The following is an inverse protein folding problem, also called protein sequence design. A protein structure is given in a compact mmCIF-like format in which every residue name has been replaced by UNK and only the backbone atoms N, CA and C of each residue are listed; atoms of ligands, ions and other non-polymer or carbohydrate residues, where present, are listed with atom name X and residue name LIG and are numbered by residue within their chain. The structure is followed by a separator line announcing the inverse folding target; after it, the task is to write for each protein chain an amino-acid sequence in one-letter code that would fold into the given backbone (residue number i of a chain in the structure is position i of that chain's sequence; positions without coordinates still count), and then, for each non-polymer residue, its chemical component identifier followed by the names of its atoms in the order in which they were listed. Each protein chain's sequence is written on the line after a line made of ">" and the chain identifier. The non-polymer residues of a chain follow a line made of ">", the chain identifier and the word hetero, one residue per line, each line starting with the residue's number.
data_IF_816916729242
#
_entry.id   IF_816916729242
#
_cell.length_a   1.000
_cell.length_b   1.000
_cell.length_c   1.000
_cell.angle_alpha   90.00
_cell.angle_beta   90.00
_cell.angle_gamma   90.00
#
_symmetry.space_group_name_H-M   'P 1'
#
loop_
_entity.id
_entity.type
_entity.pdbx_description
1 polymer ?
#
# COMPACT_ATOMS: atom_id res chain seq x y z
N UNK A 1 -24.20 -8.54 34.77
CA UNK A 1 -23.82 -9.34 33.72
C UNK A 1 -22.75 -8.20 32.91
N UNK A 2 -21.96 -9.29 32.38
CA UNK A 2 -20.65 -8.63 31.49
C UNK A 2 -20.55 -7.79 30.54
N UNK A 3 -19.52 -6.47 30.92
CA UNK A 3 -19.71 -4.93 29.99
C UNK A 3 -18.59 -5.77 29.04
N UNK A 4 -18.67 -6.09 28.04
CA UNK A 4 -16.92 -6.38 27.22
C UNK A 4 -17.47 -5.92 26.04
N UNK A 5 -16.21 -5.11 25.74
CA UNK A 5 -15.87 -4.88 23.98
C UNK A 5 -16.29 -3.21 24.27
N UNK A 6 -14.85 -2.42 23.56
CA UNK A 6 -13.71 -2.66 23.06
C UNK A 6 -13.00 -1.80 22.86
N UNK A 7 -11.92 -1.90 23.47
CA UNK A 7 -10.75 -1.24 23.32
C UNK A 7 -10.03 -1.24 21.69
N UNK A 8 -10.50 -0.46 21.75
CA UNK A 8 -9.89 -0.04 20.13
C UNK A 8 -8.41 1.58 20.19
N UNK A 9 -7.48 1.05 21.05
CA UNK A 9 -6.16 1.65 20.61
C UNK A 9 -5.68 1.15 19.21
N UNK A 10 -5.13 1.56 18.23
CA UNK A 10 -4.22 2.25 18.11
C UNK A 10 -4.46 2.96 16.75
N UNK A 11 -4.26 4.57 17.65
CA UNK A 11 -4.00 5.34 16.38
C UNK A 11 -3.02 5.35 15.06
N UNK A 12 -2.91 5.39 14.17
CA UNK A 12 -1.60 5.56 12.66
C UNK A 12 -2.03 6.18 11.64
N UNK A 13 -2.91 7.27 12.18
CA UNK A 13 -2.93 8.70 11.28
C UNK A 13 -1.97 9.57 11.82
N UNK A 14 -0.64 8.68 11.10
CA UNK A 14 0.38 10.01 11.30
C UNK A 14 0.64 10.72 10.08
N UNK A 15 0.00 11.95 10.20
CA UNK A 15 0.22 13.44 9.72
C UNK A 15 0.10 13.69 8.46
N UNK A 16 -0.60 14.67 8.52
CA UNK A 16 -0.62 16.18 7.68
C UNK A 16 -1.21 16.51 6.50
N UNK A 17 -1.64 17.36 6.13
CA UNK A 17 -2.00 16.89 4.54
C UNK A 17 -0.68 18.64 4.40
N UNK A 18 0.72 18.31 3.83
CA UNK A 18 1.68 19.75 3.63
C UNK A 18 1.84 19.23 2.61
N UNK A 19 1.13 20.89 1.62
CA UNK A 19 1.68 21.47 0.43
C UNK A 19 2.49 21.42 0.27
N UNK A 20 3.64 21.06 -0.24
CA UNK A 20 4.55 21.05 -1.16
C UNK A 20 6.16 19.94 -0.84
N UNK A 21 5.87 19.35 -2.13
CA UNK A 21 6.86 19.22 -2.37
C UNK A 21 6.39 18.36 -3.76
N UNK A 22 6.79 18.32 -4.93
CA UNK A 22 6.52 17.58 -6.40
C UNK A 22 7.18 16.52 -6.23
N UNK A 23 7.64 15.74 -5.50
CA UNK A 23 8.02 14.54 -5.17
C UNK A 23 7.45 13.66 -6.25
N UNK A 24 7.44 12.62 -6.82
CA UNK A 24 6.66 11.80 -7.70
C UNK A 24 6.87 10.60 -6.32
N UNK A 25 6.06 9.90 -5.52
CA UNK A 25 5.97 9.56 -5.00
C UNK A 25 5.41 7.74 -5.79
N UNK A 26 6.08 6.91 -6.14
CA UNK A 26 6.13 5.75 -6.74
C UNK A 26 6.14 4.02 -5.98
N UNK A 27 5.11 4.06 -5.94
CA UNK A 27 5.35 2.03 -5.24
C UNK A 27 5.78 1.30 -6.17
N UNK A 28 6.97 0.64 -6.26
CA UNK A 28 8.11 -0.51 -6.67
C UNK A 28 7.30 -1.45 -5.93
N UNK A 29 6.54 -2.44 -6.89
CA UNK A 29 6.43 -4.24 -6.72
C UNK A 29 7.57 -4.58 -6.60
N UNK A 30 7.82 -5.25 -5.40
CA UNK A 30 9.26 -6.35 -5.98
C UNK A 30 8.68 -7.47 -6.42
N UNK A 31 7.22 -7.65 -6.11
CA UNK A 31 6.82 -8.96 -6.59
C UNK A 31 6.04 -9.96 -5.25
N UNK A 32 5.35 -11.06 -5.85
CA UNK A 32 4.59 -12.04 -4.57
C UNK A 32 6.38 -12.06 -3.43
N UNK A 33 5.17 -12.02 -2.19
CA UNK A 33 6.19 -12.57 -1.02
C UNK A 33 6.62 -13.87 -1.08
N UNK A 34 7.51 -14.61 -0.71
CA UNK A 34 8.56 -15.96 -0.31
C UNK A 34 7.21 -16.96 -0.26
N UNK A 35 6.79 -17.98 -0.88
CA UNK A 35 5.57 -18.89 -0.92
C UNK A 35 4.74 -18.49 -1.51
N UNK A 36 4.26 -17.36 -1.94
CA UNK A 36 2.98 -16.96 -2.92
C UNK A 36 4.16 -16.79 -4.26
N UNK A 37 3.16 -17.62 -5.39
CA UNK A 37 3.65 -18.01 -6.78
C UNK A 37 2.56 -17.40 -7.58
N UNK A 38 2.09 -16.15 -7.06
CA UNK A 38 1.57 -15.80 -8.11
C UNK A 38 2.22 -14.91 -9.01
N UNK A 39 1.72 -15.13 -10.29
CA UNK A 39 2.08 -14.35 -11.32
C UNK A 39 2.31 -12.51 -11.64
N UNK A 40 0.76 -12.22 -10.54
CA UNK A 40 0.34 -10.74 -10.73
C UNK A 40 -0.56 -10.54 -9.68
N UNK A 41 -0.65 -9.43 -9.04
CA UNK A 41 -1.46 -9.24 -8.05
C UNK A 41 -2.77 -8.34 -8.37
N UNK A 42 -3.97 -8.74 -8.54
CA UNK A 42 -5.04 -8.09 -8.48
C UNK A 42 -5.45 -7.39 -7.50
N UNK A 43 -5.25 -5.70 -7.47
CA UNK A 43 -5.65 -4.80 -6.08
C UNK A 43 -6.73 -4.86 -6.61
N UNK A 44 -7.37 -4.32 -7.84
CA UNK A 44 -8.55 -3.84 -8.29
C UNK A 44 -9.20 -4.17 -9.92
N UNK A 45 -10.32 -4.65 -9.73
CA UNK A 45 -10.85 -5.34 -11.28
C UNK A 45 -9.63 -5.03 -12.55
N UNK A 46 -9.86 -3.67 -12.55
CA UNK A 46 -8.90 -2.64 -13.34
C UNK A 46 -7.64 -2.62 -12.94
N UNK A 47 -7.14 -3.13 -12.12
CA UNK A 47 -5.57 -2.94 -11.54
C UNK A 47 -4.99 -4.32 -11.25
N UNK A 48 -4.19 -4.35 -11.99
CA UNK A 48 -3.25 -5.11 -11.80
C UNK A 48 -1.87 -5.08 -12.15
N UNK A 49 -0.86 -5.80 -10.65
CA UNK A 49 0.14 -5.18 -10.60
C UNK A 49 1.02 -5.92 -10.84
N UNK A 50 1.88 -6.16 -11.46
CA UNK A 50 3.08 -7.53 -11.77
C UNK A 50 4.15 -7.05 -11.41
N UNK A 51 5.19 -8.24 -10.62
CA UNK A 51 6.09 -8.08 -10.14
C UNK A 51 7.03 -7.46 -11.20
N UNK A 52 7.83 -6.78 -10.31
CA UNK A 52 8.90 -5.47 -10.76
C UNK A 52 8.01 -3.97 -11.20
N UNK A 53 6.80 -4.09 -10.97
CA UNK A 53 6.15 -2.69 -11.75
C UNK A 53 6.43 -1.73 -10.48
N UNK A 54 6.26 -0.39 -10.71
CA UNK A 54 6.25 0.87 -10.98
C UNK A 54 4.77 1.14 -10.93
N UNK A 55 4.39 1.56 -9.65
CA UNK A 55 3.21 2.48 -9.88
C UNK A 55 2.90 3.76 -8.79
N UNK A 56 2.49 4.63 -9.73
CA UNK A 56 2.82 6.23 -9.31
C UNK A 56 1.55 6.54 -8.13
N UNK A 57 1.98 6.73 -6.97
CA UNK A 57 1.11 7.24 -6.41
C UNK A 57 0.23 8.74 -6.16
N UNK A 58 -1.05 8.95 -6.30
CA UNK A 58 -1.48 10.48 -6.90
C UNK A 58 -2.21 10.20 -8.36
N UNK A 59 -1.46 8.80 -8.98
CA UNK A 59 -1.95 8.65 -10.42
C UNK A 59 -2.44 7.51 -10.58
N UNK A 60 -1.93 6.49 -10.34
CA UNK A 60 -2.51 5.21 -10.62
C UNK A 60 -3.02 4.59 -8.96
N UNK A 61 -2.44 4.55 -8.27
CA UNK A 61 -3.09 4.36 -6.97
C UNK A 61 -3.22 5.85 -5.99
N UNK A 62 -4.08 5.66 -4.97
CA UNK A 62 -3.94 6.40 -3.85
C UNK A 62 -3.09 6.17 -2.62
N UNK A 63 -2.75 7.22 -2.08
CA UNK A 63 -1.50 7.70 -0.83
C UNK A 63 -1.94 5.81 -0.42
N UNK A 64 -3.56 6.31 0.26
CA UNK A 64 -4.41 5.14 0.97
C UNK A 64 -3.98 3.51 0.57
N UNK A 65 -4.03 3.08 -0.32
CA UNK A 65 -3.92 2.28 -1.37
C UNK A 65 -2.65 1.99 -1.20
N UNK A 66 -1.41 2.66 -1.23
CA UNK A 66 -0.25 2.26 -1.42
C UNK A 66 0.05 1.93 0.17
N UNK A 67 -0.40 2.73 1.00
CA UNK A 67 -0.27 2.33 2.17
C UNK A 67 -0.87 0.69 2.31
N UNK A 68 -1.85 0.40 1.71
CA UNK A 68 -2.38 -1.09 2.16
C UNK A 68 -1.49 -1.90 2.07
N UNK A 69 -1.04 -1.09 0.33
CA UNK A 69 -0.73 -2.57 -0.44
C UNK A 69 1.35 -2.48 0.70
N UNK A 70 1.77 -1.34 1.30
CA UNK A 70 2.86 -1.51 1.68
C UNK A 70 2.77 -2.55 3.01
N UNK A 71 1.47 -2.90 3.47
CA UNK A 71 1.10 -3.38 4.91
C UNK A 71 0.09 -5.04 3.98
N UNK A 72 0.66 -5.22 3.04
CA UNK A 72 -0.22 -6.70 2.73
C UNK A 72 1.35 -7.51 2.94
N UNK A 73 1.15 -8.52 3.33
CA UNK A 73 1.85 -9.91 3.57
C UNK A 73 2.14 -11.20 2.44
N UNK A 74 1.42 -10.83 1.47
CA UNK A 74 0.91 -11.52 0.27
C UNK A 74 2.23 -11.51 -0.86
N UNK A 75 2.84 -9.74 -0.86
CA UNK A 75 3.17 -9.29 -1.60
C UNK A 75 4.31 -8.09 -1.02
N UNK A 76 5.22 -8.42 -1.92
CA UNK A 76 6.47 -6.62 -1.25
C UNK A 76 5.99 -5.38 -2.04
N UNK A 77 5.90 -4.57 -1.50
CA UNK A 77 5.95 -3.30 -2.10
C UNK A 77 7.28 -2.32 -1.51
N UNK A 78 7.77 -1.41 -2.13
CA UNK A 78 8.45 -0.26 -1.71
C UNK A 78 8.32 0.89 -2.29
N UNK A 79 7.91 1.52 -1.31
CA UNK A 79 7.64 3.05 -1.24
C UNK A 79 8.73 3.63 -2.12
N UNK A 80 9.06 3.98 -3.39
CA UNK A 80 10.22 5.20 -3.53
C UNK A 80 9.85 6.22 -4.15
N UNK A 81 11.01 7.49 -3.78
CA UNK A 81 10.61 8.77 -4.36
C UNK A 81 11.46 9.41 -5.35
N UNK A 82 10.76 9.55 -6.36
CA UNK A 82 11.71 9.99 -7.40
C UNK A 82 11.64 11.72 -7.33
#
# INVERSE_FOLDING_TARGET
>A
MVQKDVAVEKQSEAEQPNKKDKKQRVLLCEGAAKGNGAAYFIFREDLTIYPHSELVIGKDISTHEAQLLLNEKTWKFKEVTK
#
